data_IF_334205900483
#
_entry.id   IF_334205900483
#
_cell.length_a   1.000
_cell.length_b   1.000
_cell.length_c   1.000
_cell.angle_alpha   90.00
_cell.angle_beta   90.00
_cell.angle_gamma   90.00
#
_symmetry.space_group_name_H-M   'P 1'
#
loop_
_entity.id
_entity.type
_entity.pdbx_description
1 polymer ?
#
# COMPACT_ATOMS: atom_id res chain seq x y z
N UNK A 1 -13.70 -10.21 10.70
CA UNK A 1 -15.04 -9.00 9.92
C UNK A 1 -15.90 -8.97 10.84
N UNK A 2 -16.23 -7.33 11.10
CA UNK A 2 -17.50 -7.31 12.31
C UNK A 2 -19.13 -7.53 10.96
N UNK A 3 -19.77 -7.78 11.50
CA UNK A 3 -21.20 -8.12 10.96
C UNK A 3 -22.45 -7.06 11.52
N UNK A 4 -22.74 -6.42 10.62
CA UNK A 4 -24.33 -5.78 11.07
C UNK A 4 -25.39 -6.02 10.16
N UNK A 5 -26.79 -6.72 10.97
CA UNK A 5 -27.40 -6.86 10.22
C UNK A 5 -28.72 -6.04 10.36
N UNK A 6 -28.67 -5.44 9.18
CA UNK A 6 -29.64 -4.53 8.92
C UNK A 6 -30.92 -4.88 9.08
N UNK A 7 -31.23 -5.78 8.16
CA UNK A 7 -32.56 -6.36 8.18
C UNK A 7 -32.92 -7.64 9.17
N UNK A 8 -34.35 -6.99 10.17
CA UNK A 8 -34.60 -7.18 11.24
C UNK A 8 -35.96 -6.97 11.35
N UNK A 9 -36.70 -8.29 11.28
CA UNK A 9 -38.29 -7.83 11.81
C UNK A 9 -38.54 -7.15 12.68
N UNK A 10 -39.53 -6.11 12.57
CA UNK A 10 -39.35 -4.79 13.35
C UNK A 10 -38.63 -3.53 13.09
N UNK A 11 -37.88 -3.87 12.33
CA UNK A 11 -37.16 -2.27 11.05
C UNK A 11 -36.11 -2.11 11.98
N UNK A 12 -35.00 -1.94 11.84
CA UNK A 12 -34.04 -1.41 12.55
C UNK A 12 -33.77 0.18 12.05
N UNK A 13 -33.74 1.32 12.58
CA UNK A 13 -33.07 2.77 12.23
C UNK A 13 -31.63 2.91 11.66
N UNK A 14 -31.71 3.33 10.36
CA UNK A 14 -30.10 3.60 10.15
C UNK A 14 -29.59 5.13 10.85
N UNK A 15 -29.05 5.27 11.61
CA UNK A 15 -28.23 6.22 12.08
C UNK A 15 -27.20 6.28 12.12
N UNK A 16 -26.38 7.16 12.40
CA UNK A 16 -24.90 8.08 12.45
C UNK A 16 -24.11 6.59 12.88
N UNK A 17 -24.38 6.50 14.22
CA UNK A 17 -23.42 4.87 14.61
C UNK A 17 -23.91 3.66 14.07
N UNK A 18 -24.71 3.47 12.72
CA UNK A 18 -24.31 1.82 12.13
C UNK A 18 -23.47 2.49 11.01
N UNK A 19 -23.50 3.79 10.51
CA UNK A 19 -22.51 3.82 9.27
C UNK A 19 -21.14 4.19 10.19
N UNK A 20 -20.39 4.38 11.13
CA UNK A 20 -19.44 4.73 11.78
C UNK A 20 -18.77 3.17 12.08
N UNK A 21 -20.35 2.32 12.34
CA UNK A 21 -19.69 0.77 12.52
C UNK A 21 -19.10 0.13 11.31
N UNK A 22 -19.84 0.88 9.93
CA UNK A 22 -19.22 0.42 8.46
C UNK A 22 -17.86 1.43 8.20
N UNK A 23 -17.93 2.46 8.91
CA UNK A 23 -16.31 2.79 9.04
C UNK A 23 -15.22 2.33 9.29
N UNK A 24 -15.49 1.65 10.61
CA UNK A 24 -14.35 1.03 11.42
C UNK A 24 -14.48 -0.36 10.65
N UNK A 25 -15.37 -1.02 10.32
CA UNK A 25 -15.50 -2.38 9.24
C UNK A 25 -14.20 -2.50 8.45
N UNK A 26 -14.24 -0.99 7.04
CA UNK A 26 -13.44 -1.18 6.04
C UNK A 26 -12.47 -0.92 6.59
N UNK A 27 -12.30 0.42 7.79
CA UNK A 27 -11.15 0.93 7.95
C UNK A 27 -9.76 -0.71 8.17
N UNK A 28 -10.33 -1.70 8.84
CA UNK A 28 -9.56 -2.74 9.10
C UNK A 28 -8.94 -3.59 7.42
N UNK A 29 -9.12 -3.14 5.99
CA UNK A 29 -8.73 -3.46 4.82
C UNK A 29 -7.27 -2.68 4.84
N UNK A 30 -6.88 -1.72 5.28
CA UNK A 30 -5.72 -1.20 5.40
C UNK A 30 -4.68 -2.20 5.74
N UNK A 31 -5.37 -3.31 6.54
CA UNK A 31 -4.12 -4.52 6.73
C UNK A 31 -3.23 -4.86 6.50
N UNK A 32 -4.01 -5.20 4.75
CA UNK A 32 -3.76 -5.86 3.66
C UNK A 32 -2.64 -5.06 3.11
N UNK A 33 -2.81 -3.78 3.26
CA UNK A 33 -1.35 -3.15 2.69
C UNK A 33 -0.13 -3.33 3.27
N UNK A 34 -0.22 -3.87 4.49
CA UNK A 34 1.00 -4.30 5.29
C UNK A 34 1.80 -5.77 4.78
N UNK A 35 1.03 -6.11 3.69
CA UNK A 35 1.31 -7.65 3.18
C UNK A 35 2.53 -6.65 2.22
N UNK A 36 2.44 -5.48 1.25
CA UNK A 36 3.23 -4.87 -0.03
C UNK A 36 4.32 -4.64 1.11
N UNK A 37 4.23 -4.07 2.57
CA UNK A 37 5.20 -3.40 3.47
C UNK A 37 5.59 -1.96 3.24
N UNK A 38 5.79 -1.33 4.00
CA UNK A 38 5.72 0.25 4.05
C UNK A 38 6.59 1.31 3.21
N UNK A 39 6.00 1.69 2.43
CA UNK A 39 6.29 3.17 1.51
C UNK A 39 6.36 1.79 0.24
N UNK A 40 5.27 1.12 -0.12
CA UNK A 40 4.74 0.44 -1.27
C UNK A 40 4.17 0.91 -1.89
N UNK A 41 4.58 0.97 -3.82
CA UNK A 41 3.17 1.47 -4.54
C UNK A 41 2.68 -0.11 -4.63
N UNK A 42 1.13 -0.06 -4.54
CA UNK A 42 0.42 -1.14 -4.74
C UNK A 42 -0.43 -1.07 -6.01
N UNK A 43 -0.84 -0.12 -6.52
CA UNK A 43 -1.13 -0.23 -7.89
C UNK A 43 -1.58 1.35 -8.84
N UNK A 44 -1.32 0.97 -10.22
CA UNK A 44 -1.08 2.34 -10.45
C UNK A 44 0.06 3.03 -10.66
N UNK A 45 0.09 4.61 -10.34
CA UNK A 45 1.48 5.64 -10.27
C UNK A 45 2.50 5.02 -11.73
N UNK A 46 1.98 4.74 -12.40
CA UNK A 46 2.87 4.51 -13.95
C UNK A 46 3.50 5.49 -14.42
N UNK A 47 4.60 6.27 -14.84
CA UNK A 47 5.22 7.14 -15.49
C UNK A 47 5.09 7.41 -16.57
N UNK A 48 4.60 8.54 -17.01
CA UNK A 48 3.96 8.94 -18.48
C UNK A 48 5.07 10.09 -18.89
N UNK A 49 5.40 9.99 -19.46
CA UNK A 49 6.38 11.16 -19.70
C UNK A 49 7.05 11.50 -18.44
N UNK A 50 6.71 12.44 -17.90
CA UNK A 50 7.59 13.73 -16.63
C UNK A 50 6.28 13.21 -15.15
N UNK A 51 5.19 12.59 -16.01
CA UNK A 51 4.04 12.77 -14.88
C UNK A 51 3.41 10.87 -14.58
N UNK A 52 3.86 11.26 -12.94
CA UNK A 52 3.32 9.96 -12.19
C UNK A 52 1.36 9.66 -12.53
N UNK A 53 1.36 8.91 -12.87
CA UNK A 53 -0.54 8.85 -12.72
C UNK A 53 -1.45 8.54 -11.85
N UNK A 54 -1.97 8.59 -12.02
CA UNK A 54 -2.98 7.72 -10.10
C UNK A 54 -2.66 6.72 -10.16
N UNK A 55 -2.85 6.11 -9.00
CA UNK A 55 -2.50 4.98 -8.21
C UNK A 55 -2.86 5.00 -6.75
N UNK A 56 -2.54 3.73 -6.00
CA UNK A 56 -2.62 3.79 -4.39
C UNK A 56 -0.99 3.29 -3.90
N UNK A 57 -0.76 4.30 -3.06
CA UNK A 57 0.76 3.96 -2.42
C UNK A 57 0.15 3.46 -0.66
N UNK A 58 0.94 2.63 -0.20
CA UNK A 58 0.74 2.31 1.29
C UNK A 58 2.05 2.61 1.87
N UNK A 59 1.63 4.04 2.74
CA UNK A 59 2.56 4.64 4.01
C UNK A 59 1.77 4.59 5.09
N UNK A 60 2.66 4.08 6.32
CA UNK A 60 2.79 4.52 7.47
C UNK A 60 1.37 3.71 7.91
N UNK A 61 1.18 2.46 7.64
CA UNK A 61 0.21 1.87 7.74
C UNK A 61 -1.54 2.17 7.50
N UNK A 62 -1.09 3.30 6.34
CA UNK A 62 -2.09 3.60 5.34
C UNK A 62 -2.28 3.29 4.37
N UNK A 63 -3.48 3.00 3.48
CA UNK A 63 -3.40 2.80 1.91
C UNK A 63 -4.29 4.04 1.54
N UNK A 64 -3.33 4.94 0.50
CA UNK A 64 -3.63 5.91 0.13
C UNK A 64 -3.76 6.18 -1.42
N UNK A 65 -4.28 6.43 -2.07
CA UNK A 65 -5.13 7.48 -3.21
C UNK A 65 -3.90 8.15 -3.28
N UNK A 66 -2.92 7.65 -4.34
CA UNK A 66 -2.32 8.80 -5.09
C UNK A 66 -2.56 9.18 -6.38
N UNK A 67 -2.79 11.32 -6.28
CA UNK A 67 -2.76 11.87 -7.50
C UNK A 67 -1.67 12.31 -7.82
N UNK A 68 -2.34 12.49 -9.25
CA UNK A 68 -1.24 12.71 -10.39
C UNK A 68 -0.25 13.92 -9.97
N UNK A 69 0.83 13.67 -10.55
CA UNK A 69 1.75 14.80 -10.17
C UNK A 69 2.64 14.78 -11.40
N UNK A 70 3.42 15.87 -11.50
CA UNK A 70 5.02 15.92 -12.44
C UNK A 70 5.99 15.60 -11.16
N UNK A 71 6.64 14.29 -11.19
CA UNK A 71 8.02 14.02 -11.08
C UNK A 71 9.33 14.72 -11.28
N UNK A 72 9.83 15.25 -10.25
CA UNK A 72 11.36 16.04 -10.87
C UNK A 72 12.38 14.93 -9.79
N UNK A 73 13.87 15.24 -10.20
CA UNK A 73 14.74 14.72 -9.25
C UNK A 73 14.26 14.80 -8.30
N UNK A 74 14.78 14.00 -6.65
CA UNK A 74 14.28 14.22 -5.29
C UNK A 74 12.92 14.58 -4.95
N UNK A 75 12.31 14.50 -5.85
CA UNK A 75 10.58 14.37 -5.44
C UNK A 75 10.27 13.46 -4.43
N UNK A 76 9.59 14.34 -3.23
CA UNK A 76 9.51 13.13 -2.41
C UNK A 76 7.54 13.60 -1.83
N UNK A 77 7.17 12.14 -1.70
CA UNK A 77 5.75 12.12 -1.17
C UNK A 77 5.14 12.85 0.04
N UNK A 78 3.90 13.46 0.27
CA UNK A 78 3.14 14.03 1.16
C UNK A 78 1.66 13.81 1.43
N UNK A 79 1.30 13.88 2.24
CA UNK A 79 -0.04 13.25 2.71
C UNK A 79 -0.84 14.58 2.74
N UNK A 80 -1.64 14.63 1.95
CA UNK A 80 -2.47 15.72 1.80
C UNK A 80 -4.25 15.58 2.78
N UNK A 81 -4.39 16.08 3.51
CA UNK A 81 -6.00 16.50 4.26
C UNK A 81 -6.54 17.76 4.03
N UNK A 82 -7.80 17.38 3.27
CA UNK A 82 -8.62 18.30 2.53
C UNK A 82 -9.92 18.25 3.67
N UNK A 83 -10.08 19.17 4.55
CA UNK A 83 -11.63 19.03 5.34
C UNK A 83 -12.82 19.58 4.29
N UNK A 84 -13.75 18.51 4.39
CA UNK A 84 -14.91 19.05 3.83
C UNK A 84 -16.23 19.44 5.07
N UNK A 85 -16.25 20.83 5.07
CA UNK A 85 -16.88 21.76 6.09
C UNK A 85 -19.02 21.79 5.57
N UNK A 86 -19.49 22.09 5.85
CA UNK A 86 -21.10 21.82 6.06
C UNK A 86 -21.39 22.60 7.33
N UNK A 87 -22.15 23.74 6.95
CA UNK A 87 -22.91 24.58 7.87
C UNK A 87 -24.29 23.78 8.21
N UNK A 88 -24.65 23.44 9.95
CA UNK A 88 -25.88 23.22 9.88
C UNK A 88 -26.94 24.01 10.28
N UNK A 89 -28.48 23.51 10.59
CA UNK A 89 -29.47 23.83 10.44
C UNK A 89 -29.59 25.16 11.67
N UNK A 90 -28.30 25.10 12.39
CA UNK A 90 -28.00 26.17 13.50
C UNK A 90 -27.16 26.79 13.21
N UNK A 91 -26.47 27.17 11.95
CA UNK A 91 -25.61 28.06 11.26
C UNK A 91 -24.27 27.36 11.93
N UNK A 92 -23.89 26.61 12.50
CA UNK A 92 -22.66 25.95 12.97
C UNK A 92 -22.19 25.17 11.90
N UNK A 93 -20.86 25.44 11.51
CA UNK A 93 -20.17 24.75 10.25
C UNK A 93 -19.24 23.91 11.03
N UNK A 94 -19.52 22.35 11.05
CA UNK A 94 -18.39 21.39 11.24
C UNK A 94 -17.72 20.46 9.87
N UNK A 95 -17.11 19.70 10.15
CA UNK A 95 -15.94 19.25 9.27
C UNK A 95 -16.76 17.90 9.45
N UNK A 96 -17.27 17.33 8.42
CA UNK A 96 -18.37 16.26 8.04
C UNK A 96 -17.60 14.96 7.23
N UNK A 97 -16.72 15.54 6.63
CA UNK A 97 -15.81 14.33 6.09
C UNK A 97 -14.56 15.28 5.58
N UNK A 98 -13.44 14.17 5.56
CA UNK A 98 -12.10 14.23 5.53
C UNK A 98 -11.49 13.23 4.69
N UNK A 99 -11.04 14.03 3.31
CA UNK A 99 -10.27 13.58 2.79
C UNK A 99 -8.68 13.15 2.55
N UNK A 100 -8.04 12.22 2.72
CA UNK A 100 -6.72 12.22 2.81
C UNK A 100 -6.05 11.52 1.34
N UNK A 101 -4.95 11.87 0.85
CA UNK A 101 -4.17 11.28 -0.36
C UNK A 101 -2.83 11.69 0.00
N UNK A 102 -2.20 10.83 -0.97
CA UNK A 102 -0.56 11.28 -1.37
C UNK A 102 -0.54 11.96 -2.60
N UNK A 103 0.27 12.51 -2.72
CA UNK A 103 1.24 13.60 -3.84
C UNK A 103 2.38 13.87 -3.65
N UNK A 104 2.90 14.09 -4.96
CA UNK A 104 3.99 15.13 -4.80
C UNK A 104 4.22 16.51 -4.09
N UNK A 105 5.33 16.59 -3.20
CA UNK A 105 4.97 18.20 -2.48
C UNK A 105 5.86 17.51 -1.39
N UNK A 106 6.54 18.82 -0.58
CA UNK A 106 7.30 19.09 0.29
C UNK A 106 6.59 19.44 1.62
N UNK A 107 7.15 18.49 2.57
CA UNK A 107 6.79 19.09 3.83
C UNK A 107 7.77 18.69 5.45
N UNK A 108 8.54 19.72 6.10
CA UNK A 108 9.33 19.75 6.75
C UNK A 108 8.98 18.51 7.66
N UNK A 109 7.76 18.47 8.09
CA UNK A 109 7.35 17.51 9.45
C UNK A 109 7.66 16.24 8.62
N UNK A 110 6.74 15.78 7.76
CA UNK A 110 6.17 14.18 7.04
C UNK A 110 6.23 14.18 5.78
N UNK A 111 7.80 13.53 4.87
CA UNK A 111 7.80 13.54 3.92
C UNK A 111 8.75 12.16 3.50
N UNK A 112 8.29 11.28 2.24
CA UNK A 112 9.03 10.38 1.77
C UNK A 112 9.97 10.68 0.51
N UNK A 113 11.19 10.02 0.33
CA UNK A 113 11.61 10.26 -0.89
C UNK A 113 10.72 9.46 -1.48
N UNK A 114 10.59 9.63 -2.90
CA UNK A 114 9.88 9.04 -4.03
C UNK A 114 10.60 7.53 -4.37
N UNK A 115 11.93 7.76 -4.27
CA UNK A 115 12.84 6.46 -4.55
C UNK A 115 13.08 5.82 -3.88
N UNK A 116 12.44 5.56 -2.54
CA UNK A 116 12.05 4.72 -1.36
C UNK A 116 10.86 3.82 -1.62
N UNK A 117 10.25 4.19 -2.57
CA UNK A 117 8.94 3.76 -2.61
C UNK A 117 8.90 2.00 -3.69
N UNK A 118 8.97 1.08 -3.30
CA UNK A 118 9.06 -0.13 -4.00
C UNK A 118 7.83 -0.43 -4.49
N UNK A 119 7.75 -0.92 -6.10
CA UNK A 119 6.82 -2.13 -6.41
C UNK A 119 7.18 -3.24 -6.36
N UNK A 120 6.20 -3.90 -5.16
CA UNK A 120 6.00 -5.41 -4.96
C UNK A 120 6.15 -6.49 -5.95
N UNK A 121 6.86 -6.90 -6.66
CA UNK A 121 6.22 -7.93 -7.37
C UNK A 121 5.31 -8.88 -7.24
N UNK A 122 4.46 -10.02 -7.90
CA UNK A 122 3.30 -10.52 -7.85
C UNK A 122 3.55 -11.67 -7.18
N UNK A 123 3.03 -12.36 -6.02
CA UNK A 123 3.38 -13.46 -5.44
C UNK A 123 3.10 -14.22 -6.50
N UNK A 124 2.78 -14.83 -7.25
CA UNK A 124 2.98 -15.49 -8.36
C UNK A 124 4.04 -15.66 -9.28
N UNK A 125 4.47 -14.54 -9.86
CA UNK A 125 6.40 -14.74 -10.06
C UNK A 125 6.95 -15.02 -9.37
N UNK A 126 7.04 -14.29 -7.50
CA UNK A 126 7.82 -14.82 -6.94
C UNK A 126 7.57 -16.59 -6.29
N UNK A 127 6.29 -16.92 -6.65
CA UNK A 127 6.39 -18.35 -6.41
C UNK A 127 7.20 -19.30 -7.72
N UNK A 128 7.27 -18.77 -8.79
CA UNK A 128 7.38 -18.95 -10.15
C UNK A 128 9.11 -19.12 -9.93
N UNK A 129 9.88 -17.77 -9.47
CA UNK A 129 11.45 -17.93 -9.04
C UNK A 129 11.80 -18.50 -8.14
N UNK A 130 11.10 -18.65 -6.91
CA UNK A 130 11.58 -19.40 -6.01
C UNK A 130 11.87 -21.34 -6.67
N UNK A 131 10.36 -21.72 -7.48
CA UNK A 131 10.33 -23.26 -8.03
C UNK A 131 11.69 -22.94 -8.78
N UNK A 132 11.97 -22.18 -9.83
CA UNK A 132 13.21 -22.52 -10.72
C UNK A 132 14.71 -22.03 -9.71
N UNK A 133 14.51 -21.75 -9.03
CA UNK A 133 15.94 -21.51 -7.78
C UNK A 133 15.83 -23.02 -7.62
N UNK A 134 14.57 -23.66 -6.81
CA UNK A 134 14.77 -25.11 -6.45
C UNK A 134 14.72 -26.04 -7.15
N UNK A 135 14.84 -25.88 -8.73
CA UNK A 135 14.93 -27.13 -9.85
C UNK A 135 16.61 -26.93 -10.20
N UNK A 136 16.85 -25.27 -10.01
CA UNK A 136 18.14 -25.60 -10.85
C UNK A 136 19.42 -26.02 -9.29
N UNK A 137 18.56 -25.80 -7.89
CA UNK A 137 19.60 -26.24 -6.73
C UNK A 137 18.99 -27.48 -6.23
N UNK A 138 17.72 -28.61 -7.04
CA UNK A 138 17.98 -29.84 -7.30
C UNK A 138 19.34 -30.58 -7.08
N UNK A 139 19.85 -30.42 -7.82
CA UNK A 139 21.83 -31.20 -8.29
C UNK A 139 22.35 -31.34 -6.78
N UNK A 140 22.26 -30.24 -6.42
CA UNK A 140 22.66 -30.33 -4.55
C UNK A 140 22.33 -30.80 -3.25
N UNK A 141 20.96 -31.17 -3.78
CA UNK A 141 19.89 -31.79 -2.29
C UNK A 141 20.27 -33.72 -2.46
N UNK A 142 21.30 -34.44 -3.36
CA UNK A 142 21.18 -35.85 -3.12
C UNK A 142 22.73 -35.89 -3.58
N UNK A 143 23.25 -36.41 -2.29
CA UNK A 143 25.01 -36.73 -1.36
C UNK A 143 25.38 -37.41 -2.93
N UNK A 144 26.36 -36.80 -3.78
CA UNK A 144 27.16 -37.03 -4.47
C UNK A 144 27.17 -36.35 -5.96
N UNK A 145 26.93 -35.33 -5.96
CA UNK A 145 27.59 -34.07 -7.07
C UNK A 145 28.85 -33.52 -6.63
N UNK A 146 29.99 -34.10 -7.69
CA UNK A 146 31.04 -33.42 -7.73
C UNK A 146 31.20 -32.18 -8.73
N UNK A 147 31.63 -30.81 -8.36
CA UNK A 147 31.66 -30.31 -9.30
C UNK A 147 33.05 -29.70 -9.64
N UNK A 148 33.65 -28.76 -10.43
CA UNK A 148 34.61 -28.56 -10.64
C UNK A 148 34.58 -26.98 -10.27
N UNK A 149 35.78 -27.10 -8.75
CA UNK A 149 35.69 -26.02 -8.35
C UNK A 149 37.11 -24.91 -8.74
N UNK A 150 36.88 -23.78 -9.30
CA UNK A 150 38.33 -23.13 -9.96
C UNK A 150 38.54 -22.35 -9.22
N UNK A 151 38.58 -22.44 -7.85
CA UNK A 151 38.94 -21.29 -6.99
C UNK A 151 39.68 -21.70 -5.90
N UNK A 152 40.95 -21.19 -4.86
CA UNK A 152 41.48 -21.34 -4.05
C UNK A 152 40.52 -22.36 -2.88
N UNK A 153 41.02 -23.76 -2.14
CA UNK A 153 40.58 -24.77 -1.43
C UNK A 153 40.07 -23.72 0.10
N UNK A 154 40.56 -22.66 0.72
CA UNK A 154 40.08 -21.32 1.35
C UNK A 154 38.78 -20.66 1.30
N UNK A 155 38.38 -21.16 -0.28
CA UNK A 155 37.11 -20.08 -0.54
C UNK A 155 35.86 -21.02 -1.01
N UNK A 156 35.82 -22.34 -0.42
CA UNK A 156 35.01 -23.19 -0.77
C UNK A 156 33.39 -22.80 0.61
N UNK A 157 32.81 -22.40 0.20
CA UNK A 157 31.54 -22.37 0.81
C UNK A 157 31.02 -23.35 1.66
#
# INVERSE_FOLDING_TARGET
MNKTNFIQTGGWPLKGERLQEMQTAYQTLNAFGALAGNLTIISGCELVGSTVKNGFVYIDNELLEFREAVVAVDSTVIIIEENVDRAFKNGVVKTVHTIRYATFGTNPEESWLWSDFIRPLEIKTLNARIGLIEKKLAIFQQGGVVFAWFKPLNQIP
#
